data_IF_640673081535
#
_entry.id   IF_640673081535
#
_cell.length_a   1.000
_cell.length_b   1.000
_cell.length_c   1.000
_cell.angle_alpha   90.00
_cell.angle_beta   90.00
_cell.angle_gamma   90.00
#
_symmetry.space_group_name_H-M   'P 1'
#
loop_
_entity.id
_entity.type
_entity.pdbx_description
1 polymer ?
#
# COMPACT_ATOMS: atom_id res chain seq x y z
N UNK A 1 -1.47 21.46 0.50
CA UNK A 1 -1.62 21.83 1.91
C UNK A 1 0.02 20.83 2.24
N UNK A 2 0.72 21.32 3.89
CA UNK A 2 1.65 21.14 4.29
C UNK A 2 1.63 20.07 4.96
N UNK A 3 2.83 18.77 4.87
CA UNK A 3 2.79 18.08 6.18
C UNK A 3 4.40 18.01 6.93
N UNK A 4 4.08 19.17 6.89
CA UNK A 4 5.18 19.60 8.31
C UNK A 4 4.93 19.47 9.71
N UNK A 5 6.23 18.71 9.92
CA UNK A 5 5.74 17.89 11.43
C UNK A 5 4.87 17.02 11.39
N UNK A 6 4.54 16.36 10.71
CA UNK A 6 3.48 14.82 10.07
C UNK A 6 4.68 13.51 10.15
N UNK A 7 4.70 12.69 10.39
CA UNK A 7 5.29 10.92 10.34
C UNK A 7 4.39 10.60 9.81
N UNK A 8 4.69 9.64 8.69
CA UNK A 8 3.74 8.76 7.76
C UNK A 8 4.60 7.65 7.95
N UNK A 9 4.32 6.57 8.08
CA UNK A 9 5.11 5.36 8.17
C UNK A 9 4.19 4.63 6.25
N UNK A 10 5.45 3.96 5.56
CA UNK A 10 4.97 3.49 4.54
C UNK A 10 5.24 1.68 4.19
N UNK A 11 4.70 0.58 4.48
CA UNK A 11 4.97 -0.63 4.45
C UNK A 11 5.38 -0.68 2.80
N UNK A 12 6.09 -1.17 3.01
CA UNK A 12 6.99 -2.01 1.33
C UNK A 12 7.21 -0.16 0.45
N UNK A 13 7.18 0.49 1.36
CA UNK A 13 8.24 1.84 0.89
C UNK A 13 9.01 2.08 0.35
N UNK A 14 10.11 0.88 0.27
CA UNK A 14 11.30 1.25 -0.45
C UNK A 14 11.20 0.71 -2.10
N UNK A 15 10.54 0.57 -2.36
CA UNK A 15 10.31 0.09 -4.27
C UNK A 15 8.75 0.21 -4.86
N UNK A 16 9.14 0.44 -5.85
CA UNK A 16 7.79 0.88 -6.74
C UNK A 16 6.83 1.69 -6.39
N UNK A 17 5.36 1.54 -6.04
CA UNK A 17 4.70 2.34 -5.70
C UNK A 17 5.03 3.32 -3.98
N UNK A 18 5.43 2.10 -3.15
CA UNK A 18 5.87 2.88 -2.36
C UNK A 18 6.70 3.76 -2.00
N UNK A 19 8.03 3.52 -2.56
CA UNK A 19 9.31 4.33 -3.33
C UNK A 19 8.17 5.94 -3.67
N UNK A 20 7.56 5.81 -4.70
CA UNK A 20 6.95 7.06 -5.68
C UNK A 20 6.11 7.59 -4.76
N UNK A 21 5.32 6.88 -3.55
CA UNK A 21 4.26 7.58 -2.35
C UNK A 21 5.50 8.37 -1.48
N UNK A 22 6.24 7.94 -1.53
CA UNK A 22 7.26 8.71 -0.47
C UNK A 22 7.96 9.99 -1.03
N UNK A 23 8.67 10.09 -2.06
CA UNK A 23 8.90 10.78 -3.20
C UNK A 23 7.82 11.92 -3.00
N UNK A 24 6.47 11.63 -3.53
CA UNK A 24 5.23 12.51 -3.42
C UNK A 24 5.30 13.60 -1.74
N UNK A 25 5.60 12.32 -1.27
CA UNK A 25 5.03 13.51 -0.05
C UNK A 25 6.32 14.03 0.79
N UNK A 26 7.53 14.03 0.43
CA UNK A 26 8.91 14.38 0.92
C UNK A 26 8.72 15.97 0.68
N UNK A 27 8.52 16.28 -0.51
CA UNK A 27 8.18 18.01 -0.86
C UNK A 27 7.37 18.56 0.21
N UNK A 28 6.28 17.91 0.59
CA UNK A 28 5.25 18.64 1.54
C UNK A 28 5.96 18.77 3.10
N UNK A 29 7.17 18.23 3.24
CA UNK A 29 7.46 18.32 4.47
C UNK A 29 7.05 16.94 5.44
N UNK A 30 6.82 16.05 5.56
CA UNK A 30 6.46 14.95 5.81
C UNK A 30 8.22 14.19 6.22
N UNK A 31 8.06 13.71 7.97
CA UNK A 31 9.35 12.61 8.08
C UNK A 31 8.28 11.19 7.67
N UNK A 32 9.49 10.30 7.32
CA UNK A 32 9.03 9.22 6.36
C UNK A 32 9.55 7.77 7.58
N UNK A 33 9.17 7.28 7.66
CA UNK A 33 9.45 5.97 8.05
C UNK A 33 9.08 4.74 7.00
N UNK A 34 9.95 4.22 6.52
CA UNK A 34 9.85 3.55 5.36
C UNK A 34 10.34 1.79 5.05
N UNK A 35 9.29 1.10 5.31
CA UNK A 35 9.63 0.01 5.73
C UNK A 35 9.76 -1.00 4.47
N UNK A 36 10.95 -2.17 4.52
CA UNK A 36 11.28 -3.46 3.21
C UNK A 36 10.91 -4.47 3.77
N UNK A 37 11.30 -5.52 3.81
CA UNK A 37 10.68 -6.79 3.81
C UNK A 37 12.00 -7.71 4.23
N UNK A 38 13.11 -7.72 3.25
CA UNK A 38 14.55 -8.49 3.49
C UNK A 38 15.04 -7.89 3.13
N UNK A 39 16.79 -8.43 2.97
CA UNK A 39 18.25 -8.43 2.38
C UNK A 39 17.93 -8.24 0.86
N UNK A 40 16.95 -9.03 0.21
CA UNK A 40 16.54 -8.95 -1.03
C UNK A 40 16.34 -7.75 -2.00
N UNK A 41 15.41 -6.67 -0.55
CA UNK A 41 14.99 -5.32 -0.81
C UNK A 41 15.97 -4.24 -0.22
N UNK A 42 17.46 -4.69 0.34
CA UNK A 42 17.90 -3.87 1.00
C UNK A 42 18.77 -2.95 -0.15
N UNK A 43 19.19 -3.05 -1.45
CA UNK A 43 19.50 -2.65 -2.57
C UNK A 43 18.67 -1.35 -3.15
N UNK A 44 17.52 -1.75 -2.79
CA UNK A 44 16.37 -0.42 -3.32
C UNK A 44 16.12 0.34 -2.33
N UNK A 45 16.29 -0.11 -1.08
CA UNK A 45 15.93 0.74 0.18
C UNK A 45 17.37 1.73 0.36
N UNK A 46 18.59 1.53 -0.07
CA UNK A 46 20.22 2.18 -0.19
C UNK A 46 19.90 3.00 -1.74
N UNK A 47 19.28 2.54 -2.57
CA UNK A 47 18.98 3.17 -3.60
C UNK A 47 18.12 4.50 -3.85
N UNK A 48 16.76 4.55 -2.54
CA UNK A 48 15.95 5.29 -2.41
C UNK A 48 16.81 6.18 -1.11
N UNK A 49 17.42 5.48 -0.37
CA UNK A 49 18.08 6.55 0.82
C UNK A 49 19.15 7.34 0.16
N UNK A 50 19.66 7.24 -1.06
CA UNK A 50 20.99 8.27 -1.35
C UNK A 50 20.18 9.09 -2.35
N UNK A 51 18.75 8.59 -2.60
CA UNK A 51 17.92 9.67 -4.01
C UNK A 51 17.38 10.95 -2.94
N UNK A 52 16.65 10.10 -1.88
CA UNK A 52 16.00 11.22 -0.89
C UNK A 52 17.52 12.06 -0.42
N UNK A 53 18.71 11.83 0.04
CA UNK A 53 19.66 12.34 0.49
C UNK A 53 20.12 13.42 -0.52
N UNK A 54 20.11 13.05 -1.86
CA UNK A 54 20.20 14.15 -3.27
C UNK A 54 19.15 15.32 -2.95
N UNK A 55 18.15 14.72 -3.07
CA UNK A 55 16.69 15.25 -3.85
C UNK A 55 16.03 16.56 -2.59
N UNK A 56 16.21 15.88 -0.89
CA UNK A 56 15.37 15.87 -0.08
C UNK A 56 16.27 16.01 0.92
N UNK A 57 17.20 16.66 1.31
CA UNK A 57 18.17 16.53 2.17
C UNK A 57 18.03 16.68 3.54
N UNK A 58 16.86 17.55 3.60
CA UNK A 58 16.13 17.55 4.75
C UNK A 58 15.17 16.98 5.56
N UNK A 59 14.48 16.22 4.90
CA UNK A 59 13.43 15.29 4.96
C UNK A 59 13.86 13.97 6.00
N UNK A 60 13.40 14.18 7.43
CA UNK A 60 13.67 13.18 8.13
C UNK A 60 12.98 11.54 7.62
N UNK A 61 14.46 10.95 7.13
CA UNK A 61 13.81 9.61 6.70
C UNK A 61 14.40 8.37 7.18
N UNK A 62 13.85 7.10 7.88
CA UNK A 62 14.17 6.39 8.40
C UNK A 62 14.08 5.02 7.40
N UNK A 63 14.59 3.60 7.69
CA UNK A 63 14.41 2.78 6.81
C UNK A 63 14.21 1.71 8.24
N UNK A 64 13.18 0.55 7.94
CA UNK A 64 13.08 -0.09 8.91
C UNK A 64 12.83 -1.85 7.92
N UNK A 65 13.38 -3.16 8.24
CA UNK A 65 13.46 -4.17 7.75
C UNK A 65 12.55 -4.97 8.56
N UNK A 66 11.60 -6.51 8.20
CA UNK A 66 11.03 -6.67 8.75
C UNK A 66 9.89 -7.72 7.76
N UNK A 67 9.74 -8.92 8.57
CA UNK A 67 8.65 -9.18 7.43
C UNK A 67 7.25 -9.45 8.20
N UNK A 68 6.19 -8.65 7.85
CA UNK A 68 5.33 -8.08 8.13
C UNK A 68 4.11 -9.38 8.52
N UNK A 69 4.05 -10.50 8.11
CA UNK A 69 3.45 -11.83 8.47
C UNK A 69 2.69 -11.72 9.61
N UNK A 70 3.49 -11.83 10.71
CA UNK A 70 3.06 -11.57 12.26
C UNK A 70 2.13 -10.28 12.63
N UNK A 71 1.74 -10.82 13.85
CA UNK A 71 1.29 -9.18 15.00
C UNK A 71 2.51 -9.01 15.53
N UNK A 72 3.23 -9.71 16.23
CA UNK A 72 4.40 -8.96 16.99
C UNK A 72 5.29 -8.02 15.85
N UNK A 73 5.59 -8.45 14.61
CA UNK A 73 6.57 -7.89 13.67
C UNK A 73 6.28 -6.08 13.52
N UNK A 74 4.79 -6.23 12.91
CA UNK A 74 4.04 -5.36 13.24
C UNK A 74 3.99 -4.22 14.16
N UNK A 75 3.37 -4.95 15.29
CA UNK A 75 3.53 -3.81 16.33
C UNK A 75 4.99 -3.46 16.79
N UNK A 76 6.09 -3.91 16.50
CA UNK A 76 7.58 -3.45 16.89
C UNK A 76 7.33 -2.57 15.87
N UNK A 77 7.03 -2.81 14.59
CA UNK A 77 7.58 -1.72 13.41
C UNK A 77 6.56 -0.16 14.26
N UNK A 78 5.54 -0.32 14.57
CA UNK A 78 5.02 0.90 14.94
C UNK A 78 5.67 1.55 15.94
N UNK A 79 5.74 0.85 17.24
CA UNK A 79 6.68 0.71 17.90
C UNK A 79 8.17 1.53 18.30
N UNK A 80 8.41 0.76 17.31
CA UNK A 80 10.09 1.48 16.89
C UNK A 80 9.91 3.12 15.77
N UNK A 81 8.81 3.47 15.64
CA UNK A 81 8.52 4.16 14.57
C UNK A 81 8.22 5.47 15.32
N UNK A 82 7.15 5.01 16.54
CA UNK A 82 6.79 5.90 17.85
C UNK A 82 7.95 6.26 18.26
N UNK A 83 9.26 5.53 18.88
CA UNK A 83 10.14 5.52 19.61
C UNK A 83 10.81 6.64 19.06
N UNK A 84 11.17 6.87 17.71
CA UNK A 84 12.04 7.08 16.65
C UNK A 84 11.77 8.74 16.31
N UNK A 85 9.93 8.80 16.19
CA UNK A 85 9.87 10.13 15.38
C UNK A 85 8.50 10.88 16.47
N UNK A 86 8.23 10.20 17.34
CA UNK A 86 7.50 10.86 18.72
C UNK A 86 6.16 10.26 18.24
N UNK A 87 5.87 10.63 16.75
CA UNK A 87 4.31 10.39 16.68
C UNK A 87 4.01 9.50 15.13
N UNK A 88 3.13 9.04 15.26
CA UNK A 88 2.67 8.54 13.86
C UNK A 88 1.04 8.98 13.00
N UNK A 89 1.53 9.92 11.83
CA UNK A 89 0.04 10.57 11.57
C UNK A 89 -0.71 10.14 10.35
N UNK A 90 0.00 9.61 9.33
CA UNK A 90 -0.07 8.64 8.24
C UNK A 90 0.26 6.90 8.27
N UNK A 91 -0.42 6.25 7.69
CA UNK A 91 0.06 5.11 7.70
C UNK A 91 -0.59 4.73 6.23
N UNK A 92 0.47 4.46 5.33
CA UNK A 92 0.23 3.83 4.08
C UNK A 92 0.55 2.16 3.73
N UNK A 93 -0.59 1.44 3.58
CA UNK A 93 -0.14 -0.21 3.58
C UNK A 93 -0.21 -0.04 1.90
N UNK A 94 1.41 -0.35 1.41
CA UNK A 94 1.51 -1.27 0.37
C UNK A 94 1.90 -2.83 0.22
N UNK A 95 2.17 -2.97 1.29
CA UNK A 95 2.79 -4.70 1.01
C UNK A 95 1.13 -5.24 0.21
N UNK A 96 2.11 -6.21 -0.31
CA UNK A 96 1.50 -7.55 -0.91
C UNK A 96 1.84 -8.34 -1.87
N UNK A 97 1.39 -9.11 -2.23
CA UNK A 97 2.02 -10.58 -3.35
C UNK A 97 1.29 -10.92 -4.04
N UNK A 98 1.15 -11.30 -5.42
CA UNK A 98 0.41 -11.69 -6.31
C UNK A 98 0.63 -13.04 -6.41
N UNK A 99 -0.24 -14.14 -7.24
CA UNK A 99 -0.29 -15.36 -7.50
C UNK A 99 -1.17 -15.52 -8.58
N UNK A 100 -0.86 -16.03 -9.76
CA UNK A 100 -1.91 -16.39 -10.71
C UNK A 100 -1.81 -17.68 -11.25
N UNK A 101 -2.66 -18.52 -11.18
CA UNK A 101 -2.47 -19.99 -10.88
C UNK A 101 -3.58 -20.46 -10.99
N UNK A 102 -4.15 -21.82 -12.06
CA UNK A 102 -5.42 -22.47 -11.71
C UNK A 102 -5.51 -22.69 -10.01
N UNK A 103 -6.86 -22.73 -9.72
CA UNK A 103 -7.41 -23.08 -8.43
C UNK A 103 -7.38 -24.82 -7.97
N UNK A 104 -7.13 -25.21 -9.03
CA UNK A 104 -6.95 -26.83 -9.01
C UNK A 104 -5.48 -27.17 -8.77
N UNK A 105 -4.38 -25.77 -8.88
CA UNK A 105 -2.82 -26.52 -9.02
C UNK A 105 -2.32 -25.21 -7.54
N UNK A 106 -3.06 -24.52 -7.00
CA UNK A 106 -3.10 -24.02 -5.89
C UNK A 106 -2.34 -25.16 -4.63
N UNK A 107 -1.73 -24.77 -3.70
CA UNK A 107 -1.71 -25.32 -2.71
C UNK A 107 -2.12 -24.58 -1.51
N UNK A 108 -1.99 -25.33 -0.40
CA UNK A 108 -2.18 -24.69 0.88
C UNK A 108 -1.50 -23.66 1.27
N UNK A 109 -0.07 -24.19 1.29
CA UNK A 109 1.05 -23.60 1.52
C UNK A 109 1.56 -21.97 0.92
N UNK A 110 0.56 -21.93 -0.63
CA UNK A 110 0.16 -20.62 -1.56
C UNK A 110 -1.07 -20.29 -1.07
N UNK A 111 -1.83 -20.96 -0.65
CA UNK A 111 -2.55 -19.98 0.12
C UNK A 111 -2.44 -19.40 1.62
N UNK A 112 -2.25 -19.95 2.20
CA UNK A 112 -1.72 -19.78 3.15
C UNK A 112 -0.70 -18.12 3.35
N UNK A 113 0.25 -18.37 2.83
CA UNK A 113 1.14 -17.11 2.10
C UNK A 113 0.47 -15.69 1.56
N UNK A 114 -0.56 -16.38 0.58
CA UNK A 114 -1.64 -14.88 -0.05
C UNK A 114 -2.03 -14.48 1.13
N UNK A 115 -3.00 -15.41 1.86
CA UNK A 115 -4.03 -14.69 2.69
C UNK A 115 -2.84 -14.16 3.96
N UNK A 116 -1.58 -14.75 4.15
CA UNK A 116 -0.56 -13.51 5.44
C UNK A 116 -0.31 -12.51 5.25
N UNK A 117 0.19 -12.41 3.58
CA UNK A 117 0.83 -11.23 3.04
C UNK A 117 -0.32 -10.50 3.28
N UNK A 118 -1.61 -10.56 2.52
CA UNK A 118 -2.86 -9.99 1.58
C UNK A 118 -3.14 -9.53 2.50
N UNK A 119 -4.06 -10.30 3.49
CA UNK A 119 -5.28 -10.54 4.61
C UNK A 119 -4.52 -9.88 5.85
N UNK A 120 -4.06 -10.79 6.36
CA UNK A 120 -3.75 -10.94 7.58
C UNK A 120 -2.57 -9.62 7.87
N UNK A 121 -1.54 -9.14 7.55
CA UNK A 121 -0.91 -8.27 7.40
C UNK A 121 -1.93 -6.67 7.48
N UNK A 122 -2.60 -6.71 6.45
CA UNK A 122 -3.43 -5.37 6.45
C UNK A 122 -4.50 -5.13 7.42
N UNK A 123 -4.71 -6.33 7.86
CA UNK A 123 -5.57 -6.20 9.45
C UNK A 123 -4.92 -5.90 10.83
N UNK A 124 -3.42 -6.20 10.45
CA UNK A 124 -2.51 -5.81 11.84
C UNK A 124 -2.25 -4.89 11.55
N UNK A 125 -2.11 -4.29 10.38
CA UNK A 125 -1.62 -3.00 10.56
C UNK A 125 -2.37 -1.89 10.11
N UNK A 126 -3.99 -2.21 10.22
CA UNK A 126 -4.94 -1.37 10.78
C UNK A 126 -5.32 -1.56 12.09
N UNK A 127 -4.90 -2.47 12.68
CA UNK A 127 -4.84 -2.78 14.30
C UNK A 127 -4.18 -2.10 14.96
N UNK A 128 -2.66 -1.65 14.34
CA UNK A 128 -1.54 -0.83 14.57
C UNK A 128 -1.80 0.43 14.59
N UNK A 129 -1.99 0.65 13.45
CA UNK A 129 -2.88 1.99 13.04
C UNK A 129 -4.02 2.34 14.24
N UNK A 130 -4.96 1.66 14.35
CA UNK A 130 -5.49 1.86 15.47
C UNK A 130 -5.35 2.11 17.06
N UNK A 131 -4.01 1.95 17.46
CA UNK A 131 -3.56 2.11 18.85
C UNK A 131 -2.64 3.19 18.53
N UNK A 132 -1.71 3.57 17.31
CA UNK A 132 -0.45 4.34 17.36
C UNK A 132 -1.10 5.56 16.48
N UNK A 133 -1.64 6.06 15.66
CA UNK A 133 -1.42 6.93 14.90
C UNK A 133 -2.71 8.01 15.59
N UNK A 134 -1.82 9.08 15.75
CA UNK A 134 -2.95 10.35 16.05
C UNK A 134 -3.88 11.04 15.74
N UNK A 135 -5.03 11.59 16.62
CA UNK A 135 -5.90 12.04 16.19
C UNK A 135 -6.57 12.63 15.26
N UNK A 136 -6.95 12.72 14.51
CA UNK A 136 -7.02 13.43 12.42
C UNK A 136 -6.02 12.70 11.98
N UNK A 137 -5.67 11.65 12.13
CA UNK A 137 -4.57 11.10 11.29
C UNK A 137 -5.30 9.97 10.10
N UNK A 138 -4.15 9.68 8.75
CA UNK A 138 -4.91 9.02 7.63
C UNK A 138 -4.25 7.74 7.64
N UNK A 139 -5.41 6.98 7.14
CA UNK A 139 -4.41 5.13 6.91
C UNK A 139 -5.03 5.18 5.04
N UNK A 140 -4.37 4.77 4.56
CA UNK A 140 -4.84 4.08 2.89
C UNK A 140 -4.02 2.47 2.73
N UNK A 141 -5.17 1.64 2.67
CA UNK A 141 -4.56 0.44 2.31
C UNK A 141 -4.21 0.28 1.22
N UNK A 142 -3.25 -0.59 -0.16
CA UNK A 142 -3.46 -0.61 -1.53
C UNK A 142 -4.18 -2.13 -1.49
N UNK A 143 -5.03 -2.18 -2.64
CA UNK A 143 -5.78 -3.20 -2.72
C UNK A 143 -5.76 -3.64 -4.23
N UNK A 144 -6.59 -4.29 -5.20
CA UNK A 144 -6.78 -4.28 -6.03
C UNK A 144 -7.89 -3.81 -7.17
N UNK A 145 -8.19 -3.16 -8.43
CA UNK A 145 -9.21 -3.67 -9.11
C UNK A 145 -9.50 -4.88 -9.37
N UNK A 146 -9.21 -5.77 -8.89
CA UNK A 146 -9.34 -7.29 -9.04
C UNK A 146 -10.76 -8.15 -8.41
N UNK A 147 -10.84 -6.78 -7.02
CA UNK A 147 -12.42 -6.90 -6.28
C UNK A 147 -13.36 -6.70 -7.01
N UNK A 148 -13.26 -5.83 -8.40
CA UNK A 148 -14.36 -5.56 -9.55
C UNK A 148 -14.39 -6.60 -10.31
N UNK A 149 -13.26 -7.41 -11.02
CA UNK A 149 -13.25 -7.86 -12.20
C UNK A 149 -13.37 -8.98 -12.42
N UNK A 150 -14.39 -9.78 -13.23
CA UNK A 150 -14.44 -11.20 -13.34
C UNK A 150 -13.44 -11.92 -13.94
N UNK A 151 -12.32 -12.53 -13.13
CA UNK A 151 -11.17 -12.68 -14.37
C UNK A 151 -10.72 -14.14 -13.43
N UNK A 152 -10.33 -15.22 -14.35
CA UNK A 152 -9.68 -16.36 -13.70
C UNK A 152 -8.51 -16.50 -13.57
N UNK A 153 -7.67 -17.43 -12.78
CA UNK A 153 -5.91 -17.95 -12.14
C UNK A 153 -6.11 -17.00 -10.83
N UNK A 154 -6.95 -15.97 -10.66
CA UNK A 154 -6.26 -14.93 -9.73
C UNK A 154 -7.12 -15.14 -8.13
N UNK A 155 -7.72 -16.98 -7.82
CA UNK A 155 -8.81 -16.88 -6.68
C UNK A 155 -8.19 -16.90 -5.60
N UNK A 156 -7.00 -17.16 -5.41
CA UNK A 156 -5.93 -17.13 -3.84
C UNK A 156 -5.65 -15.02 -4.05
N UNK A 157 -5.49 -15.01 -5.07
CA UNK A 157 -5.36 -13.31 -4.64
C UNK A 157 -6.18 -12.61 -4.45
N UNK A 158 -6.96 -12.17 -5.53
CA UNK A 158 -8.40 -11.54 -5.17
C UNK A 158 -8.66 -11.86 -3.81
N UNK A 159 -8.90 -13.05 -3.82
CA UNK A 159 -9.55 -13.68 -2.16
C UNK A 159 -8.95 -13.09 -0.90
N UNK A 160 -7.98 -13.08 -1.14
CA UNK A 160 -7.06 -12.16 0.33
C UNK A 160 -6.74 -11.27 -0.02
N UNK A 161 -7.36 -10.24 -0.77
CA UNK A 161 -7.36 -8.58 -0.89
C UNK A 161 -8.55 -8.58 -0.80
N UNK A 162 -9.84 -9.32 -0.86
CA UNK A 162 -10.98 -8.92 -0.37
C UNK A 162 -11.66 -8.37 0.71
N UNK A 163 -11.25 -9.22 1.90
CA UNK A 163 -11.50 -8.85 3.32
C UNK A 163 -11.36 -7.50 3.60
N UNK A 164 -9.97 -7.10 3.20
CA UNK A 164 -9.35 -5.36 3.16
C UNK A 164 -10.46 -4.24 3.13
N UNK A 165 -11.53 -4.67 1.96
CA UNK A 165 -12.30 -3.58 1.77
C UNK A 165 -13.27 -3.52 2.87
N UNK A 166 -13.85 -4.95 3.54
CA UNK A 166 -14.75 -5.21 5.07
C UNK A 166 -13.69 -4.89 6.08
N UNK A 167 -12.63 -4.62 6.20
CA UNK A 167 -11.51 -4.16 7.50
C UNK A 167 -11.64 -2.55 7.34
N UNK A 168 -11.62 -2.24 6.00
CA UNK A 168 -11.50 -0.71 5.90
C UNK A 168 -13.03 -0.13 6.69
N UNK A 169 -14.18 -0.29 5.74
CA UNK A 169 -15.44 -0.10 6.01
C UNK A 169 -15.24 -0.10 7.63
N UNK A 170 -15.10 -1.24 8.63
CA UNK A 170 -15.42 -1.36 10.10
C UNK A 170 -14.29 -0.42 10.28
N UNK A 171 -13.53 -0.33 10.31
CA UNK A 171 -11.92 0.17 10.94
C UNK A 171 -12.45 1.56 11.02
N UNK A 172 -12.54 2.25 9.61
CA UNK A 172 -13.25 3.42 9.58
C UNK A 172 -14.60 4.00 10.15
N UNK A 173 -15.06 3.28 10.53
CA UNK A 173 -16.16 3.52 11.70
C UNK A 173 -15.89 3.83 12.94
N UNK A 174 -14.85 2.66 13.67
CA UNK A 174 -14.31 2.75 14.95
C UNK A 174 -13.47 3.74 15.00
N UNK A 175 -12.86 4.39 14.64
CA UNK A 175 -11.89 5.78 14.32
C UNK A 175 -12.34 6.70 14.13
N UNK A 176 -13.99 7.08 13.62
CA UNK A 176 -14.49 8.49 13.45
C UNK A 176 -14.34 8.89 14.21
N UNK A 177 -14.41 8.65 16.07
CA UNK A 177 -14.49 9.56 16.88
C UNK A 177 -13.25 10.27 16.88
N UNK A 178 -12.38 9.81 16.65
CA UNK A 178 -10.80 10.08 16.32
C UNK A 178 -10.16 11.04 14.73
N UNK A 179 -11.62 11.19 14.50
CA UNK A 179 -11.52 11.80 13.16
C UNK A 179 -10.23 11.51 12.40
N UNK A 180 -10.18 9.76 12.17
CA UNK A 180 -8.86 9.22 11.28
C UNK A 180 -9.54 8.96 10.29
N UNK A 181 -9.61 8.99 9.08
CA UNK A 181 -10.02 8.76 7.65
C UNK A 181 -9.02 7.31 7.81
N UNK A 182 -9.59 6.30 6.99
CA UNK A 182 -9.17 5.23 6.79
C UNK A 182 -9.90 4.71 5.13
N UNK A 183 -8.95 4.20 4.01
CA UNK A 183 -9.60 4.43 2.75
C UNK A 183 -8.79 2.89 2.43
N UNK A 184 -8.82 2.35 1.44
CA UNK A 184 -8.44 1.41 0.34
C UNK A 184 -8.50 2.12 -0.99
N UNK A 185 -7.14 1.96 -1.70
CA UNK A 185 -7.27 2.41 -2.93
C UNK A 185 -7.04 1.04 -4.46
N UNK A 186 -7.69 0.90 -4.95
CA UNK A 186 -7.46 0.07 -5.87
C UNK A 186 -7.42 -0.09 -7.40
N UNK A 187 -6.01 -0.20 -7.42
CA UNK A 187 -5.12 0.32 -8.86
C UNK A 187 -5.66 -0.87 -9.50
N UNK A 188 -5.24 -0.34 -11.19
CA UNK A 188 -5.69 -1.57 -12.07
C UNK A 188 -4.41 -2.14 -12.71
N UNK A 189 -3.56 -3.15 -13.29
CA UNK A 189 -2.89 -3.65 -13.56
C UNK A 189 -1.55 -2.61 -14.24
N UNK A 190 -0.52 -2.78 -12.91
CA UNK A 190 0.43 -1.64 -12.93
C UNK A 190 1.99 -2.05 -13.50
N UNK A 191 2.33 -0.92 -14.06
CA UNK A 191 3.58 -0.67 -15.46
C UNK A 191 4.65 -1.14 -13.93
N UNK A 192 4.79 -2.53 -13.37
CA UNK A 192 6.19 -2.41 -12.84
C UNK A 192 6.44 -4.00 -11.96
N UNK A 193 7.01 -4.43 -12.00
CA UNK A 193 8.45 -6.23 -12.02
C UNK A 193 7.26 -6.53 -10.89
N UNK A 194 6.26 -6.34 -10.39
CA UNK A 194 5.21 -6.95 -9.53
C UNK A 194 3.99 -7.78 -10.77
N UNK A 195 4.15 -7.29 -11.59
CA UNK A 195 2.99 -7.74 -12.57
C UNK A 195 3.44 -8.90 -13.69
N UNK A 196 4.44 -8.47 -14.01
CA UNK A 196 5.56 -8.82 -15.84
C UNK A 196 5.17 -10.43 -15.00
N UNK A 197 6.46 -11.04 -14.20
CA UNK A 197 5.82 -12.27 -14.18
C UNK A 197 5.00 -13.42 -13.81
N UNK A 198 4.01 -12.77 -14.43
CA UNK A 198 2.37 -13.38 -13.70
C UNK A 198 1.82 -13.50 -15.21
N UNK A 199 2.31 -12.90 -16.04
CA UNK A 199 1.48 -12.50 -17.43
C UNK A 199 2.53 -12.92 -18.80
N UNK A 200 1.57 -13.51 -19.69
CA UNK A 200 1.95 -13.33 -20.95
C UNK A 200 2.00 -12.27 -21.99
N UNK A 201 3.72 -12.27 -22.76
CA UNK A 201 3.05 -11.57 -23.93
C UNK A 201 1.68 -10.80 -24.02
N UNK A 202 0.84 -11.79 -24.45
CA UNK A 202 -0.22 -11.55 -25.36
C UNK A 202 -1.73 -10.71 -23.88
N UNK A 203 -1.64 -11.46 -22.90
CA UNK A 203 -1.99 -10.83 -20.97
C UNK A 203 -1.47 -9.46 -21.42
N UNK A 204 -0.11 -9.21 -21.14
CA UNK A 204 -0.17 -8.11 -20.97
C UNK A 204 -0.28 -7.08 -22.30
N UNK A 205 -0.75 -7.53 -23.97
CA UNK A 205 -1.51 -6.56 -24.47
C UNK A 205 -2.68 -6.16 -24.42
N UNK A 206 -3.32 -7.13 -23.88
CA UNK A 206 -4.71 -7.65 -23.13
C UNK A 206 -4.92 -6.71 -22.54
N UNK A 207 -4.26 -6.28 -20.94
CA UNK A 207 -4.25 -5.52 -20.21
C UNK A 207 -4.02 -4.20 -20.54
N UNK A 208 -3.56 -3.72 -21.23
CA UNK A 208 -3.23 -2.45 -21.67
C UNK A 208 -4.20 -1.76 -22.58
N UNK A 209 -4.85 -2.62 -23.54
CA UNK A 209 -5.68 -1.94 -24.23
C UNK A 209 -7.13 -2.04 -23.43
N UNK A 210 -7.53 -2.69 -22.32
CA UNK A 210 -8.71 -2.04 -21.51
C UNK A 210 -8.39 -0.74 -20.65
N UNK A 211 -6.95 -0.06 -20.89
CA UNK A 211 -6.91 0.58 -19.76
C UNK A 211 -7.29 2.10 -20.63
N UNK A 212 -7.35 3.31 -20.00
CA UNK A 212 -7.53 4.28 -20.75
C UNK A 212 -5.91 4.64 -21.29
N UNK A 213 -6.15 5.72 -22.68
CA UNK A 213 -4.86 5.96 -23.63
C UNK A 213 -3.91 4.62 -24.06
N UNK A 214 -4.71 3.12 -23.72
CA UNK A 214 -4.33 1.85 -24.17
C UNK A 214 -2.44 1.72 -23.38
N UNK A 215 -2.37 1.59 -21.52
CA UNK A 215 -1.47 1.31 -21.35
C UNK A 215 -1.40 0.96 -20.23
N UNK A 216 -1.12 0.01 -19.80
CA UNK A 216 -0.52 -0.04 -17.75
C UNK A 216 -1.36 1.09 -16.95
N UNK A 217 -1.46 0.72 -15.75
CA UNK A 217 -1.47 1.82 -14.67
C UNK A 217 -0.21 2.11 -14.48
N UNK A 218 0.43 3.54 -14.60
CA UNK A 218 1.85 3.76 -13.71
C UNK A 218 1.70 4.19 -12.52
N UNK A 219 2.74 3.73 -11.85
CA UNK A 219 2.69 4.55 -10.36
C UNK A 219 2.32 5.52 -9.71
N UNK A 220 2.94 6.39 -10.93
CA UNK A 220 2.48 7.83 -11.19
C UNK A 220 1.31 8.29 -11.05
N UNK A 221 0.36 7.58 -11.09
CA UNK A 221 -1.49 7.53 -11.75
C UNK A 221 -1.64 7.33 -10.33
N UNK A 222 -1.01 6.89 -9.70
CA UNK A 222 -1.59 6.04 -7.93
C UNK A 222 -0.96 6.93 -6.85
N UNK A 223 0.41 7.20 -6.56
CA UNK A 223 0.48 8.21 -5.64
C UNK A 223 0.15 9.41 -5.55
N UNK A 224 -0.42 10.17 -6.92
CA UNK A 224 -1.48 11.67 -6.71
C UNK A 224 -2.46 11.05 -5.67
N UNK A 225 -3.27 10.27 -6.32
CA UNK A 225 -4.34 9.86 -5.41
C UNK A 225 -4.47 9.46 -3.89
N UNK A 226 -3.20 8.73 -3.42
CA UNK A 226 -2.75 8.70 -1.95
C UNK A 226 -2.35 9.64 -1.21
N UNK A 227 -1.57 10.64 -2.07
CA UNK A 227 -0.73 12.21 -1.66
C UNK A 227 -2.34 12.91 -1.20
N UNK A 228 -3.33 12.99 -2.12
CA UNK A 228 -5.02 13.36 -1.99
C UNK A 228 -5.26 13.29 -0.79
N UNK A 229 -5.56 11.78 -0.70
CA UNK A 229 -6.42 11.22 0.42
C UNK A 229 -6.05 11.65 1.79
N UNK A 230 -4.00 11.64 2.11
CA UNK A 230 -3.33 11.86 3.07
C UNK A 230 -3.59 13.45 3.64
N UNK A 231 -3.78 14.39 2.38
CA UNK A 231 -3.83 15.71 2.56
C UNK A 231 -4.77 15.94 2.57
N UNK A 232 -5.59 16.20 1.39
CA UNK A 232 -6.94 16.84 1.58
C UNK A 232 -8.14 16.31 1.57
N UNK A 233 -7.87 15.06 1.42
CA UNK A 233 -9.11 14.02 1.50
C UNK A 233 -9.75 13.40 2.76
N UNK A 234 -9.72 14.64 3.34
CA UNK A 234 -9.77 13.98 4.96
C UNK A 234 -11.15 14.01 5.17
N UNK A 235 -12.44 14.22 4.04
CA UNK A 235 -14.28 13.80 4.41
C UNK A 235 -13.89 12.06 3.74
N UNK A 236 -13.20 11.63 2.68
CA UNK A 236 -13.17 11.09 2.21
C UNK A 236 -13.38 9.67 3.74
N UNK A 237 -13.88 8.77 3.79
CA UNK A 237 -13.43 7.51 4.72
C UNK A 237 -14.22 6.47 4.39
N UNK A 238 -14.16 5.30 4.49
CA UNK A 238 -14.89 3.67 4.69
C UNK A 238 -14.77 3.45 3.17
N UNK A 239 -14.38 3.66 2.14
CA UNK A 239 -13.97 3.93 0.66
C UNK A 239 -13.21 3.07 0.25
N UNK A 240 -13.01 2.54 -0.40
CA UNK A 240 -12.58 1.47 -1.86
C UNK A 240 -12.33 2.39 -2.94
N UNK A 241 -11.42 2.84 -3.24
CA UNK A 241 -11.53 4.18 -4.49
C UNK A 241 -10.74 3.48 -5.97
N UNK A 242 -11.28 2.94 -6.91
CA UNK A 242 -11.08 2.34 -7.88
C UNK A 242 -10.26 3.22 -9.07
N UNK A 243 -9.00 3.32 -8.77
CA UNK A 243 -8.03 4.06 -9.53
C UNK A 243 -7.37 3.55 -10.47
N UNK A 244 -8.04 2.80 -11.95
CA UNK A 244 -7.64 1.82 -12.89
C UNK A 244 -7.58 2.18 -14.24
N UNK A 245 -7.97 3.20 -14.83
CA UNK A 245 -8.07 4.12 -15.87
C UNK A 245 -9.67 3.24 -16.97
N UNK A 246 -10.07 2.74 -15.97
CA UNK A 246 -11.61 2.09 -16.44
C UNK A 246 -11.52 0.52 -16.78
N UNK A 247 -10.30 0.06 -16.26
CA UNK A 247 -9.78 -0.96 -16.62
C UNK A 247 -11.30 -2.24 -16.06
N UNK A 248 -12.04 -1.75 -14.77
CA UNK A 248 -12.98 -2.15 -14.30
C UNK A 248 -14.08 -1.26 -13.64
N UNK A 249 -15.80 -1.29 -13.19
CA UNK A 249 -16.25 -0.63 -12.55
C UNK A 249 -17.13 -1.12 -11.41
N UNK A 250 -17.58 -0.52 -10.74
CA UNK A 250 -17.91 -0.68 -9.61
C UNK A 250 -18.85 0.43 -8.80
#
# INVERSE_FOLDING_TARGET
MSLAGKTAIITGGAKNLGAEIALALAPLGASLALHYNSDKSKEDADKLASEFKAKFPSTKVKFYQGNLTTEAAIEKLFADVKSDFGKIDIVINTVGKVLKKSITDITEAEYDEMFAINSKCAFFVLKASAKYVEDGGKVVTIVTSLLAAFTGYYSSYAGSKAPVEHFTRAVSKELQPRLISVNAVAPGPMDTPFFYPQESPEAVAYHKSQGLGGRLTDIKDIAPLVKFLVTEGGWITGQTIFANGGYTTR
#
